data_IF_086186588354
#
_entry.id   IF_086186588354
#
_cell.length_a   1.000
_cell.length_b   1.000
_cell.length_c   1.000
_cell.angle_alpha   90.00
_cell.angle_beta   90.00
_cell.angle_gamma   90.00
#
_symmetry.space_group_name_H-M   'P 1'
#
loop_
_entity.id
_entity.type
_entity.pdbx_description
1 polymer ?
#
# COMPACT_ATOMS: atom_id res chain seq x y z
N UNK A 1 -54.84 32.57 -15.72
CA UNK A 1 -56.12 32.38 -14.86
C UNK A 1 -55.75 31.09 -13.66
N UNK A 2 -55.94 31.62 -12.45
CA UNK A 2 -55.75 29.91 -11.54
C UNK A 2 -56.45 29.91 -11.31
N UNK A 3 -55.93 28.20 -11.51
CA UNK A 3 -57.24 27.07 -10.39
C UNK A 3 -56.53 26.44 -9.33
N UNK A 4 -56.51 26.12 -8.83
CA UNK A 4 -55.67 25.97 -7.19
C UNK A 4 -56.66 23.65 -6.97
N UNK A 5 -55.55 22.75 -6.84
CA UNK A 5 -55.72 21.55 -7.04
C UNK A 5 -55.36 21.46 -5.69
N UNK A 6 -55.85 19.93 -4.49
CA UNK A 6 -55.65 20.21 -3.56
C UNK A 6 -54.31 18.87 -3.06
N UNK A 7 -53.37 19.08 -4.37
CA UNK A 7 -51.51 18.58 -3.75
C UNK A 7 -50.97 19.48 -3.10
N UNK A 8 -50.96 20.89 -3.98
CA UNK A 8 -50.31 21.95 -3.39
C UNK A 8 -48.47 21.78 -4.17
N UNK A 9 -48.44 21.43 -5.62
CA UNK A 9 -47.52 21.37 -6.21
C UNK A 9 -47.84 22.38 -7.60
N UNK A 10 -46.99 23.45 -8.16
CA UNK A 10 -46.92 24.45 -9.24
C UNK A 10 -46.65 23.35 -10.53
N UNK A 11 -46.83 22.17 -11.22
CA UNK A 11 -47.04 21.79 -12.15
C UNK A 11 -46.87 23.53 -13.55
N UNK A 12 -45.37 23.04 -13.83
CA UNK A 12 -45.30 23.63 -15.29
C UNK A 12 -44.90 22.77 -16.09
N UNK A 13 -45.97 23.02 -17.16
CA UNK A 13 -45.86 22.15 -18.60
C UNK A 13 -45.47 23.59 -19.48
N UNK A 14 -44.05 22.58 -19.92
CA UNK A 14 -43.31 23.74 -20.87
C UNK A 14 -43.05 22.71 -22.43
N UNK A 15 -43.31 23.42 -23.28
CA UNK A 15 -43.32 22.12 -24.24
C UNK A 15 -41.14 22.33 -24.53
N UNK A 16 -40.73 21.66 -25.39
CA UNK A 16 -39.46 20.97 -26.01
C UNK A 16 -38.45 20.78 -24.98
N UNK A 17 -38.49 19.41 -24.55
CA UNK A 17 -37.19 18.65 -25.17
C UNK A 17 -35.98 18.80 -24.33
N UNK A 18 -35.76 19.32 -23.26
CA UNK A 18 -34.62 19.22 -22.31
C UNK A 18 -35.10 18.68 -20.67
N UNK A 19 -35.28 17.83 -20.21
CA UNK A 19 -34.99 17.89 -18.75
C UNK A 19 -33.61 18.25 -18.08
N UNK A 20 -33.88 19.42 -17.64
CA UNK A 20 -32.97 20.14 -16.58
C UNK A 20 -33.92 19.64 -15.27
N UNK A 21 -32.91 18.24 -14.99
CA UNK A 21 -33.18 17.72 -13.35
C UNK A 21 -32.44 18.72 -12.74
N UNK A 22 -33.21 19.34 -11.57
CA UNK A 22 -33.15 20.70 -10.84
C UNK A 22 -32.18 19.72 -9.79
N UNK A 23 -30.97 20.73 -9.20
CA UNK A 23 -30.42 20.67 -8.29
C UNK A 23 -30.72 19.44 -7.22
N UNK A 24 -32.39 19.61 -6.67
CA UNK A 24 -32.69 18.59 -5.28
C UNK A 24 -33.19 17.58 -5.90
N UNK A 25 -33.33 17.20 -7.65
CA UNK A 25 -33.72 16.00 -8.00
C UNK A 25 -32.40 15.16 -8.68
N UNK A 26 -31.35 15.83 -8.25
CA UNK A 26 -29.86 14.99 -8.93
C UNK A 26 -29.38 14.73 -7.14
N UNK A 27 -30.05 15.76 -6.33
CA UNK A 27 -29.84 14.93 -4.94
C UNK A 27 -30.40 13.88 -4.19
N UNK A 28 -31.70 13.87 -5.31
CA UNK A 28 -32.63 12.63 -4.71
C UNK A 28 -32.93 11.58 -5.80
N UNK A 29 -31.63 11.45 -6.24
CA UNK A 29 -31.36 10.38 -7.47
C UNK A 29 -29.71 9.84 -7.23
N UNK A 30 -29.05 9.74 -6.46
CA UNK A 30 -27.84 9.83 -5.80
C UNK A 30 -27.79 8.30 -5.63
N UNK A 31 -26.95 7.29 -5.67
CA UNK A 31 -27.09 5.86 -5.08
C UNK A 31 -26.72 5.69 -4.17
N UNK A 32 -26.79 5.11 -3.06
CA UNK A 32 -25.98 4.54 -2.02
C UNK A 32 -24.98 3.39 -2.35
N UNK A 33 -23.83 3.98 -1.64
CA UNK A 33 -22.61 3.70 -1.82
C UNK A 33 -22.83 1.81 -1.40
N UNK A 34 -23.64 1.86 -0.17
CA UNK A 34 -24.01 0.50 -0.29
C UNK A 34 -24.36 -0.61 -1.24
N UNK A 35 -25.17 -0.09 -2.56
CA UNK A 35 -26.02 -0.54 -3.27
C UNK A 35 -24.43 -1.04 -4.89
N UNK A 36 -23.85 -0.70 -4.77
CA UNK A 36 -22.68 -0.65 -5.16
C UNK A 36 -21.30 -1.62 -5.22
N UNK A 37 -20.92 -2.84 -6.10
CA UNK A 37 -20.16 -3.42 -5.99
C UNK A 37 -18.36 -2.99 -6.33
N UNK A 38 -17.86 -2.47 -5.18
CA UNK A 38 -17.15 -1.47 -5.51
C UNK A 38 -15.62 -2.44 -6.32
N UNK A 39 -15.63 -3.89 -5.74
CA UNK A 39 -14.71 -4.89 -5.93
C UNK A 39 -14.65 -5.25 -7.54
N UNK A 40 -15.92 -5.35 -7.82
CA UNK A 40 -16.82 -5.33 -9.56
C UNK A 40 -16.17 -4.33 -10.28
N UNK A 41 -16.49 -3.08 -9.91
CA UNK A 41 -16.14 -1.70 -10.57
C UNK A 41 -14.72 -2.07 -10.67
N UNK A 42 -13.88 -2.16 -9.56
CA UNK A 42 -12.59 -1.67 -9.65
C UNK A 42 -11.70 -2.74 -11.24
N UNK A 43 -13.02 -4.04 -10.97
CA UNK A 43 -12.52 -5.51 -11.80
C UNK A 43 -12.74 -4.97 -13.58
N UNK A 44 -13.54 -3.96 -13.66
CA UNK A 44 -14.72 -3.73 -15.17
C UNK A 44 -13.30 -2.49 -14.70
N UNK A 45 -13.31 -1.66 -14.50
CA UNK A 45 -12.04 -0.43 -14.73
C UNK A 45 -10.87 -1.05 -15.00
N UNK A 46 -9.95 -2.48 -14.82
CA UNK A 46 -8.75 -3.06 -14.92
C UNK A 46 -8.87 -3.83 -16.36
N UNK A 47 -10.44 -3.83 -16.87
CA UNK A 47 -10.68 -4.84 -18.05
C UNK A 47 -10.44 -4.18 -19.12
N UNK A 48 -9.28 -4.43 -19.81
CA UNK A 48 -8.77 -3.76 -21.18
C UNK A 48 -8.63 -4.63 -22.26
N UNK A 49 -9.62 -5.54 -21.87
CA UNK A 49 -9.97 -6.58 -23.19
C UNK A 49 -10.85 -6.04 -24.00
N UNK A 50 -10.29 -5.85 -25.82
CA UNK A 50 -10.90 -5.68 -27.07
C UNK A 50 -12.19 -5.97 -27.22
N UNK A 51 -12.54 -7.33 -26.90
CA UNK A 51 -13.65 -8.29 -27.20
C UNK A 51 -14.71 -7.95 -26.03
N UNK A 52 -14.30 -7.34 -25.01
CA UNK A 52 -15.58 -7.89 -23.87
C UNK A 52 -15.50 -5.82 -23.40
N UNK A 53 -16.42 -5.87 -22.93
CA UNK A 53 -16.89 -4.37 -22.46
C UNK A 53 -17.61 -4.32 -20.96
N UNK A 54 -17.25 -3.17 -20.29
CA UNK A 54 -18.28 -3.16 -18.84
C UNK A 54 -19.42 -1.48 -18.94
N UNK A 55 -20.73 -1.90 -18.35
CA UNK A 55 -21.33 -0.81 -18.49
C UNK A 55 -22.03 -0.52 -16.81
N UNK A 56 -22.34 0.58 -16.40
CA UNK A 56 -22.86 0.34 -15.29
C UNK A 56 -24.59 1.21 -15.11
N UNK A 57 -25.09 0.85 -14.73
CA UNK A 57 -26.11 1.16 -13.94
C UNK A 57 -26.23 2.08 -13.44
N UNK A 58 -26.62 3.61 -13.23
CA UNK A 58 -26.52 4.39 -12.22
C UNK A 58 -28.50 4.95 -11.88
N UNK A 59 -29.07 4.14 -12.04
CA UNK A 59 -30.23 3.89 -11.46
C UNK A 59 -30.48 2.57 -10.20
N UNK A 60 -29.34 1.40 -10.58
CA UNK A 60 -29.60 0.61 -9.41
C UNK A 60 -28.09 0.12 -8.80
N UNK A 61 -27.18 0.38 -9.66
CA UNK A 61 -25.65 0.42 -8.69
C UNK A 61 -25.23 -1.11 -9.71
N UNK A 62 -25.54 -1.54 -10.81
CA UNK A 62 -25.05 -2.54 -11.28
C UNK A 62 -23.96 -3.19 -12.10
N UNK A 63 -23.57 -3.82 -12.65
CA UNK A 63 -22.59 -3.88 -13.61
C UNK A 63 -23.05 -4.85 -14.17
N UNK A 64 -22.99 -4.51 -16.13
CA UNK A 64 -23.65 -5.41 -16.59
C UNK A 64 -22.06 -5.60 -17.39
N UNK A 65 -21.91 -6.68 -17.81
CA UNK A 65 -20.77 -7.57 -18.79
C UNK A 65 -21.34 -7.60 -20.56
N UNK A 66 -20.98 -6.87 -21.38
CA UNK A 66 -20.88 -6.86 -22.69
C UNK A 66 -20.09 -7.65 -23.40
N UNK A 67 -19.95 -9.18 -23.61
CA UNK A 67 -19.18 -10.14 -24.37
C UNK A 67 -19.41 -9.95 -26.06
N UNK A 68 -18.21 -10.64 -26.40
CA UNK A 68 -18.37 -10.30 -28.44
C UNK A 68 -19.69 -10.90 -28.98
N UNK A 69 -20.70 -11.83 -28.37
CA UNK A 69 -22.21 -11.69 -28.73
C UNK A 69 -23.01 -10.99 -28.74
N UNK A 70 -22.94 -10.17 -27.64
CA UNK A 70 -24.00 -9.28 -27.73
C UNK A 70 -23.85 -8.18 -28.30
N UNK A 71 -24.46 -7.34 -28.96
CA UNK A 71 -25.19 -6.30 -29.42
C UNK A 71 -24.36 -5.00 -28.73
N UNK A 72 -23.73 -3.94 -29.26
CA UNK A 72 -23.48 -2.68 -27.87
C UNK A 72 -24.57 -1.60 -27.87
N UNK A 73 -25.15 -1.80 -29.43
CA UNK A 73 -26.60 -1.04 -29.59
C UNK A 73 -27.51 -1.14 -28.29
N UNK A 74 -28.06 -2.18 -28.20
CA UNK A 74 -28.74 -2.42 -27.10
C UNK A 74 -28.72 -2.02 -25.29
N UNK A 75 -26.88 -1.76 -25.00
CA UNK A 75 -26.05 -1.02 -24.01
C UNK A 75 -26.50 0.57 -24.52
N UNK A 76 -26.31 1.00 -25.58
CA UNK A 76 -25.77 2.63 -25.40
C UNK A 76 -27.71 3.00 -25.66
N UNK A 77 -28.81 2.49 -25.98
CA UNK A 77 -30.25 3.01 -26.20
C UNK A 77 -30.81 2.94 -24.62
N UNK A 78 -30.55 2.42 -23.43
CA UNK A 78 -30.90 2.98 -22.41
C UNK A 78 -29.44 3.80 -21.58
N UNK A 79 -29.58 4.20 -20.27
CA UNK A 79 -29.55 5.27 -19.44
C UNK A 79 -28.36 4.46 -18.61
N UNK A 80 -27.30 3.90 -19.50
CA UNK A 80 -26.18 2.72 -18.48
C UNK A 80 -25.07 3.71 -18.63
N UNK A 81 -24.02 4.03 -18.16
CA UNK A 81 -22.83 4.49 -18.55
C UNK A 81 -21.41 3.69 -18.35
N UNK A 82 -20.63 3.85 -20.12
CA UNK A 82 -19.53 2.74 -20.30
C UNK A 82 -18.58 3.22 -19.24
N UNK A 83 -17.93 1.95 -18.68
CA UNK A 83 -16.80 1.88 -17.61
C UNK A 83 -15.37 1.86 -18.72
N UNK A 84 -15.33 3.10 -18.91
CA UNK A 84 -13.69 3.15 -19.60
C UNK A 84 -13.01 2.51 -18.48
N UNK A 85 -12.05 1.56 -19.20
CA UNK A 85 -11.38 0.65 -19.01
C UNK A 85 -9.36 1.89 -18.22
N UNK A 86 -9.25 1.99 -17.18
CA UNK A 86 -8.05 2.96 -16.56
C UNK A 86 -7.37 2.68 -17.59
N UNK A 87 -5.96 4.16 -17.52
CA UNK A 87 -5.03 3.92 -17.94
C UNK A 87 -4.00 3.07 -17.25
N UNK A 88 -3.22 1.89 -18.25
CA UNK A 88 -1.97 0.75 -17.41
C UNK A 88 -0.78 1.94 -17.13
N UNK A 89 -0.83 2.77 -17.08
CA UNK A 89 0.21 4.00 -16.09
C UNK A 89 -0.29 3.80 -15.15
N UNK A 90 -1.39 3.82 -14.59
CA UNK A 90 -1.86 3.90 -12.93
C UNK A 90 -1.71 2.60 -12.37
N UNK A 91 -1.81 1.04 -12.67
CA UNK A 91 -1.30 -0.13 -12.79
C UNK A 91 -0.19 -0.26 -12.78
N UNK A 92 0.96 0.26 -13.54
CA UNK A 92 2.34 0.29 -13.51
C UNK A 92 2.91 0.90 -12.55
N UNK A 93 2.06 2.69 -12.07
CA UNK A 93 2.47 3.42 -10.53
C UNK A 93 2.17 2.51 -9.60
N UNK A 94 1.38 1.50 -9.46
CA UNK A 94 0.98 0.66 -8.23
C UNK A 94 2.54 0.15 -7.95
N UNK A 95 2.57 -0.96 -9.13
CA UNK A 95 3.96 -1.56 -9.27
C UNK A 95 5.45 -1.03 -8.45
N UNK A 96 5.12 -0.19 -8.88
CA UNK A 96 6.21 1.16 -8.48
C UNK A 96 6.18 1.40 -7.28
N UNK A 97 5.05 1.88 -6.63
CA UNK A 97 5.14 2.13 -5.49
C UNK A 97 5.02 1.38 -4.37
N UNK A 98 4.29 0.26 -4.75
CA UNK A 98 4.81 -0.67 -4.06
C UNK A 98 6.25 -1.38 -4.02
N UNK A 99 6.46 -1.70 -4.67
CA UNK A 99 8.22 -1.99 -5.08
C UNK A 99 8.69 -1.12 -3.96
N UNK A 100 8.89 0.32 -4.03
CA UNK A 100 9.01 1.70 -3.11
C UNK A 100 9.16 0.78 -1.72
N UNK A 101 7.68 0.17 -1.46
CA UNK A 101 7.74 -0.17 -0.25
C UNK A 101 8.28 -1.31 0.36
N UNK A 102 8.47 -2.07 -0.06
CA UNK A 102 9.02 -3.30 -0.11
C UNK A 102 10.35 -3.14 1.20
N UNK A 103 10.57 -3.95 2.18
CA UNK A 103 11.15 -3.11 3.38
C UNK A 103 12.78 -3.80 3.15
N UNK A 104 12.82 -5.00 2.42
CA UNK A 104 14.10 -5.86 2.08
C UNK A 104 14.58 -5.11 0.81
N UNK A 105 15.91 -4.86 1.02
CA UNK A 105 17.03 -4.35 0.11
C UNK A 105 17.31 -5.23 -1.44
N UNK A 106 16.97 -6.36 -1.28
CA UNK A 106 17.34 -7.23 -2.40
C UNK A 106 16.03 -7.19 -2.85
N UNK A 107 14.99 -7.88 -2.32
CA UNK A 107 13.67 -8.30 -2.49
C UNK A 107 13.00 -7.23 -3.53
N UNK A 108 13.39 -5.72 -2.72
CA UNK A 108 13.39 -4.25 -4.00
C UNK A 108 14.17 -4.07 -4.88
N UNK A 109 15.01 -4.79 -4.84
CA UNK A 109 15.94 -5.01 -6.53
C UNK A 109 15.85 -5.46 -7.39
N UNK A 110 14.96 -6.44 -7.10
CA UNK A 110 14.82 -7.88 -7.31
C UNK A 110 13.30 -7.29 -8.71
N UNK A 111 12.46 -6.35 -7.71
CA UNK A 111 11.02 -6.25 -8.27
C UNK A 111 11.28 -5.13 -9.35
N UNK A 112 12.66 -3.87 -8.61
CA UNK A 112 12.42 -2.91 -9.71
C UNK A 112 13.04 -2.96 -10.88
N UNK A 113 13.86 -4.10 -11.11
CA UNK A 113 13.88 -5.16 -12.06
C UNK A 113 13.46 -5.41 -13.04
N UNK A 114 12.39 -6.07 -12.06
CA UNK A 114 11.45 -6.67 -13.09
C UNK A 114 10.36 -5.83 -13.69
N UNK A 115 10.13 -4.86 -13.17
CA UNK A 115 9.44 -3.63 -13.61
C UNK A 115 9.63 -2.74 -14.85
N UNK A 116 10.89 -3.00 -15.03
CA UNK A 116 11.54 -2.01 -16.24
C UNK A 116 12.20 -2.35 -17.25
N UNK A 117 11.01 -2.60 -18.99
CA UNK A 117 10.70 -2.16 -19.78
C UNK A 117 9.94 -3.12 -20.35
N UNK A 118 9.50 -3.45 -21.65
CA UNK A 118 8.97 -4.41 -22.06
C UNK A 118 8.23 -5.34 -21.36
N UNK A 119 7.09 -6.10 -20.73
CA UNK A 119 6.24 -7.28 -20.19
C UNK A 119 6.98 -6.75 -18.83
N UNK A 120 6.91 -5.64 -18.28
CA UNK A 120 6.85 -5.71 -16.76
C UNK A 120 5.58 -6.36 -15.75
N UNK A 121 4.56 -6.12 -15.91
CA UNK A 121 3.43 -6.64 -15.30
C UNK A 121 3.91 -8.27 -15.15
N UNK A 122 4.19 -9.17 -16.09
CA UNK A 122 4.03 -10.16 -16.15
C UNK A 122 5.37 -10.78 -15.70
N UNK A 123 6.80 -10.26 -15.75
CA UNK A 123 8.04 -10.14 -14.97
C UNK A 123 7.59 -10.10 -12.91
N UNK A 124 6.74 -8.85 -13.10
CA UNK A 124 6.77 -8.32 -11.46
C UNK A 124 5.36 -9.51 -10.67
N UNK A 125 4.71 -10.22 -11.78
CA UNK A 125 4.21 -11.43 -10.95
C UNK A 125 4.86 -12.41 -11.12
N UNK A 126 5.87 -12.35 -11.59
CA UNK A 126 6.49 -14.36 -11.90
C UNK A 126 7.20 -13.87 -10.98
N UNK A 127 8.17 -12.81 -10.49
CA UNK A 127 8.83 -12.51 -9.27
C UNK A 127 8.06 -12.56 -7.96
N UNK A 128 7.06 -12.14 -8.13
CA UNK A 128 5.98 -11.93 -6.87
C UNK A 128 5.81 -14.11 -6.39
N UNK A 129 5.46 -14.80 -7.33
CA UNK A 129 5.50 -16.06 -7.10
C UNK A 129 6.24 -16.51 -6.66
N UNK A 130 7.84 -15.77 -6.04
CA UNK A 130 8.60 -16.55 -5.39
C UNK A 130 8.83 -16.24 -3.64
N UNK A 131 7.63 -15.22 -3.80
CA UNK A 131 7.32 -14.67 -2.40
C UNK A 131 5.62 -14.35 -1.87
N UNK A 132 5.34 -15.58 -1.64
CA UNK A 132 3.74 -15.80 -1.02
C UNK A 132 3.49 -14.71 -0.01
N UNK A 133 3.90 -14.15 1.13
CA UNK A 133 4.02 -13.23 2.38
C UNK A 133 3.96 -11.92 1.11
N UNK A 134 4.62 -11.60 0.50
CA UNK A 134 4.58 -10.44 -0.56
C UNK A 134 3.59 -10.38 -1.22
N UNK A 135 3.23 -11.67 -2.03
CA UNK A 135 2.64 -11.43 -3.06
C UNK A 135 0.99 -11.36 -2.41
N UNK A 136 0.73 -11.73 -1.28
CA UNK A 136 -0.55 -11.40 -0.38
C UNK A 136 -0.12 -9.57 -0.12
N UNK A 137 0.57 -9.31 0.38
CA UNK A 137 0.80 -7.40 0.44
C UNK A 137 0.47 -7.03 -0.60
N UNK A 138 1.29 -7.50 -1.96
CA UNK A 138 0.67 -6.75 -3.19
C UNK A 138 -0.95 -6.66 -3.17
N UNK A 139 -1.30 -7.87 -3.29
CA UNK A 139 -2.76 -8.25 -3.71
C UNK A 139 -3.80 -6.98 -2.88
N UNK A 140 -3.42 -7.18 -1.43
CA UNK A 140 -4.10 -6.49 -0.55
C UNK A 140 -3.71 -4.46 -0.63
N UNK A 141 -2.79 -4.55 -0.89
CA UNK A 141 -1.82 -2.79 -1.49
C UNK A 141 -3.19 -2.42 -3.10
N UNK A 142 -2.87 -3.54 -4.27
CA UNK A 142 -3.51 -3.01 -5.18
C UNK A 142 -4.89 -2.90 -5.49
N UNK A 143 -5.73 -4.21 -4.54
CA UNK A 143 -6.98 -4.05 -4.26
C UNK A 143 -7.40 -2.71 -3.55
N UNK A 144 -6.97 -2.74 -2.48
CA UNK A 144 -7.74 -0.55 -1.93
C UNK A 144 -7.24 0.61 -2.72
N UNK A 145 -6.10 0.52 -3.81
CA UNK A 145 -5.60 1.28 -4.84
C UNK A 145 -7.43 0.56 -5.86
N UNK A 146 -7.32 0.02 -6.53
CA UNK A 146 -8.67 0.17 -7.65
C UNK A 146 -9.71 0.23 -7.10
N UNK A 147 -9.61 0.22 -5.90
CA UNK A 147 -11.23 0.49 -5.23
C UNK A 147 -11.45 1.95 -4.69
N UNK A 148 -10.24 2.64 -4.52
CA UNK A 148 -9.94 4.08 -4.64
C UNK A 148 -10.11 4.36 -5.63
N UNK A 149 -10.13 4.20 -7.07
CA UNK A 149 -10.16 4.39 -8.70
C UNK A 149 -11.41 4.26 -8.84
N UNK A 150 -12.26 3.35 -8.52
CA UNK A 150 -13.61 3.08 -8.39
C UNK A 150 -14.66 4.13 -7.87
N UNK A 151 -13.87 4.52 -6.64
CA UNK A 151 -14.62 5.51 -5.84
C UNK A 151 -14.51 7.24 -6.56
N UNK A 152 -13.43 7.07 -7.13
CA UNK A 152 -13.18 8.89 -7.61
C UNK A 152 -13.70 8.30 -8.99
N UNK A 153 -13.60 7.39 -9.61
CA UNK A 153 -14.43 7.31 -11.26
C UNK A 153 -16.24 7.51 -10.93
N UNK A 154 -16.72 7.09 -9.50
CA UNK A 154 -18.03 7.64 -9.54
C UNK A 154 -18.15 8.84 -8.46
N UNK A 155 -17.24 9.40 -8.22
CA UNK A 155 -17.19 10.99 -7.94
C UNK A 155 -17.27 11.50 -9.06
N UNK A 156 -16.10 11.40 -9.60
CA UNK A 156 -16.09 12.49 -10.88
C UNK A 156 -17.85 12.69 -12.09
N UNK A 157 -17.80 11.57 -11.87
CA UNK A 157 -19.14 11.38 -12.69
C UNK A 157 -20.89 12.01 -11.66
N UNK A 158 -20.41 12.54 -10.39
CA UNK A 158 -21.65 12.69 -9.67
C UNK A 158 -22.23 11.43 -9.63
N UNK A 159 -22.07 10.47 -9.25
CA UNK A 159 -23.34 9.17 -9.03
C UNK A 159 -23.16 8.73 -8.28
N UNK A 160 -22.81 9.02 -7.01
CA UNK A 160 -22.72 8.79 -5.45
C UNK A 160 -23.13 10.49 -4.88
N UNK A 161 -23.64 10.86 -3.54
CA UNK A 161 -23.13 11.31 -2.75
C UNK A 161 -21.90 11.90 -1.81
N UNK A 162 -21.26 12.83 -2.02
CA UNK A 162 -19.91 13.22 -2.17
C UNK A 162 -18.59 13.21 0.03
N UNK A 163 -19.83 13.29 0.38
CA UNK A 163 -19.28 13.22 1.72
C UNK A 163 -19.69 12.11 1.81
N UNK A 164 -20.42 10.51 1.31
CA UNK A 164 -20.39 9.58 1.22
C UNK A 164 -19.01 8.97 0.82
N UNK A 165 -18.68 9.83 -0.04
CA UNK A 165 -17.22 8.96 -0.82
C UNK A 165 -16.20 9.79 -0.07
N UNK A 166 -16.42 10.65 0.89
CA UNK A 166 -14.81 11.15 1.30
C UNK A 166 -14.75 10.57 2.79
N UNK A 167 -15.91 9.76 2.97
CA UNK A 167 -15.55 8.87 4.51
C UNK A 167 -15.22 7.64 3.97
N UNK A 168 -15.11 6.87 2.96
CA UNK A 168 -14.56 5.76 2.62
C UNK A 168 -13.54 5.86 1.94
N UNK A 169 -12.67 7.18 0.97
CA UNK A 169 -11.80 7.61 0.73
C UNK A 169 -10.75 6.99 1.70
N UNK A 170 -11.41 8.11 2.76
CA UNK A 170 -10.27 8.33 4.08
C UNK A 170 -9.93 7.06 4.90
N UNK A 171 -10.77 5.77 4.51
CA UNK A 171 -10.28 4.39 5.28
C UNK A 171 -9.68 4.13 4.51
N UNK A 172 -9.40 4.15 2.73
CA UNK A 172 -8.54 3.55 1.61
C UNK A 172 -6.61 4.00 2.19
N UNK A 173 -7.28 5.30 2.29
CA UNK A 173 -5.80 6.04 2.40
C UNK A 173 -5.17 6.05 3.97
N UNK A 174 -5.21 5.01 4.62
CA UNK A 174 -4.58 4.01 5.65
C UNK A 174 -3.53 3.03 4.86
N UNK A 175 -2.66 3.30 4.82
CA UNK A 175 -1.80 2.51 3.66
C UNK A 175 -0.45 2.36 4.83
N UNK A 176 0.31 0.71 4.28
CA UNK A 176 1.67 0.54 5.16
C UNK A 176 2.53 1.16 4.59
N UNK A 177 3.30 2.10 5.93
CA UNK A 177 4.86 2.39 5.43
C UNK A 177 5.73 1.45 4.99
N UNK A 178 5.45 0.52 4.98
CA UNK A 178 6.40 -1.10 4.86
C UNK A 178 5.68 -2.03 4.05
N UNK A 179 5.96 -2.93 3.13
CA UNK A 179 5.37 -4.20 2.92
C UNK A 179 6.27 -5.29 2.77
N UNK A 180 5.62 -6.30 3.31
CA UNK A 180 6.61 -7.56 3.28
C UNK A 180 7.52 -7.92 4.53
N UNK A 181 7.85 -8.99 4.64
CA UNK A 181 9.10 -8.90 5.43
C UNK A 181 10.19 -8.20 5.85
N UNK A 182 10.24 -7.34 7.02
CA UNK A 182 11.27 -6.54 7.25
C UNK A 182 12.64 -7.49 6.63
N UNK A 183 13.73 -6.66 5.98
CA UNK A 183 14.82 -7.10 5.95
C UNK A 183 15.48 -6.92 7.37
N UNK A 184 16.79 -7.53 6.90
CA UNK A 184 17.95 -6.77 8.37
C UNK A 184 17.58 -5.67 8.70
N UNK A 185 18.00 -4.61 8.08
CA UNK A 185 18.02 -2.84 8.04
C UNK A 185 16.98 -2.76 9.05
N UNK A 186 15.68 -3.24 8.30
CA UNK A 186 14.04 -2.71 9.18
C UNK A 186 14.17 -3.36 10.30
N UNK A 187 14.53 -4.70 10.85
CA UNK A 187 14.82 -5.28 11.90
C UNK A 187 15.63 -4.53 12.70
N UNK A 188 16.82 -4.13 12.43
CA UNK A 188 18.05 -3.53 12.91
C UNK A 188 17.48 -1.75 13.74
N UNK A 189 16.09 -1.52 12.68
CA UNK A 189 15.76 -0.29 12.84
C UNK A 189 14.94 -0.62 13.44
N UNK A 190 13.95 -1.62 14.54
CA UNK A 190 12.80 -2.10 15.11
C UNK A 190 13.88 -2.35 16.80
N UNK A 191 14.92 -3.09 16.09
CA UNK A 191 15.65 -3.09 17.66
C UNK A 191 16.55 -2.47 17.82
N UNK A 192 16.65 -0.82 17.05
CA UNK A 192 17.04 0.10 18.07
C UNK A 192 15.94 1.25 18.29
N UNK A 193 14.74 0.92 18.00
CA UNK A 193 13.43 1.60 18.26
C UNK A 193 13.52 1.09 20.09
N UNK A 194 13.50 -0.39 20.20
CA UNK A 194 13.42 -1.42 21.35
C UNK A 194 14.23 -0.47 22.48
N UNK A 195 15.44 -0.57 21.96
CA UNK A 195 16.64 -0.32 22.68
C UNK A 195 16.77 1.07 23.10
N UNK A 196 16.23 2.06 22.12
CA UNK A 196 15.78 3.53 22.86
C UNK A 196 14.82 3.42 23.76
N UNK A 197 13.98 2.45 23.68
CA UNK A 197 13.17 2.93 24.95
C UNK A 197 13.91 1.93 26.08
N UNK A 198 14.58 1.21 26.03
CA UNK A 198 15.16 0.33 27.37
C UNK A 198 16.33 1.22 28.16
N UNK A 199 16.54 2.05 26.97
CA UNK A 199 18.29 2.53 27.25
C UNK A 199 17.91 4.04 27.70
N UNK A 200 16.91 4.77 26.89
CA UNK A 200 17.01 6.35 27.07
C UNK A 200 18.04 7.33 26.59
N UNK A 201 18.70 8.26 27.03
CA UNK A 201 19.74 9.01 27.13
C UNK A 201 20.97 8.29 27.22
N UNK A 202 20.87 6.64 27.82
CA UNK A 202 21.99 6.40 27.97
C UNK A 202 22.86 5.30 26.23
N UNK A 203 21.73 5.12 25.83
CA UNK A 203 21.96 4.73 24.15
C UNK A 203 22.33 6.06 23.10
N UNK A 204 23.55 5.80 22.78
CA UNK A 204 24.33 6.86 21.58
C UNK A 204 23.70 6.44 20.30
N UNK A 205 24.43 5.61 20.48
CA UNK A 205 23.32 5.00 18.45
C UNK A 205 23.65 3.15 18.78
N UNK A 206 22.82 3.33 17.17
CA UNK A 206 22.91 1.63 17.06
C UNK A 206 23.21 1.39 15.77
N UNK A 207 24.52 0.48 15.32
CA UNK A 207 24.95 0.02 14.16
C UNK A 207 24.75 -1.01 13.70
N UNK A 208 23.97 -1.11 12.34
CA UNK A 208 24.14 -2.64 11.94
C UNK A 208 25.19 -2.75 11.27
N UNK A 209 26.03 -4.13 11.52
CA UNK A 209 27.17 -4.12 10.76
C UNK A 209 27.14 -5.68 10.26
N UNK A 210 28.42 -6.41 10.17
CA UNK A 210 28.64 -8.10 9.41
C UNK A 210 28.57 -7.96 8.00
N UNK A 211 28.10 -8.87 7.92
CA UNK A 211 27.62 -9.54 6.17
C UNK A 211 26.37 -8.42 5.52
N UNK A 212 25.16 -8.81 6.54
CA UNK A 212 24.01 -7.66 5.99
C UNK A 212 24.62 -6.30 5.90
N UNK A 213 25.36 -5.65 6.05
CA UNK A 213 26.24 -4.39 6.10
C UNK A 213 26.55 -4.41 4.81
N UNK A 214 27.52 -5.39 4.70
CA UNK A 214 28.27 -5.39 3.31
C UNK A 214 27.62 -5.88 1.81
N UNK A 215 26.45 -6.57 2.26
CA UNK A 215 25.46 -6.96 1.17
C UNK A 215 26.02 -8.53 0.79
N UNK A 216 26.73 -9.56 1.72
CA UNK A 216 27.56 -10.37 1.26
C UNK A 216 26.55 -11.32 2.08
N UNK A 217 25.20 -11.15 2.86
CA UNK A 217 24.56 -12.15 3.69
C UNK A 217 23.97 -13.21 2.86
N UNK A 218 23.57 -14.01 3.38
CA UNK A 218 22.88 -15.67 2.95
C UNK A 218 21.80 -15.38 4.13
N UNK A 219 20.77 -15.86 3.32
CA UNK A 219 19.43 -16.24 4.52
C UNK A 219 19.17 -16.37 5.90
N UNK A 220 20.57 -17.20 5.94
CA UNK A 220 21.63 -18.16 7.22
C UNK A 220 21.97 -16.97 8.26
N UNK A 221 22.20 -15.37 7.40
CA UNK A 221 23.39 -14.55 8.06
C UNK A 221 23.04 -14.43 9.50
N UNK A 222 23.57 -14.49 10.85
CA UNK A 222 23.16 -12.72 11.33
C UNK A 222 23.07 -11.55 11.45
N UNK A 223 22.03 -11.28 11.82
CA UNK A 223 21.82 -9.46 11.99
C UNK A 223 22.77 -9.04 13.37
N UNK A 224 24.43 -8.53 13.13
CA UNK A 224 24.56 -8.01 13.85
C UNK A 224 24.49 -6.34 13.98
N UNK A 225 23.83 -6.13 15.72
CA UNK A 225 24.11 -4.91 16.04
C UNK A 225 25.33 -4.48 16.90
N UNK A 226 25.74 -3.27 16.58
CA UNK A 226 26.31 -2.71 17.42
C UNK A 226 25.80 -1.51 18.14
N UNK A 227 25.74 -1.65 19.50
CA UNK A 227 24.88 -1.04 20.58
C UNK A 227 26.19 0.03 21.41
N UNK A 228 25.98 1.29 20.79
CA UNK A 228 26.90 2.24 21.29
C UNK A 228 26.27 2.56 22.87
N UNK A 229 27.03 2.92 23.75
CA UNK A 229 26.38 3.08 25.40
C UNK A 229 26.65 4.09 25.60
N UNK A 230 26.48 5.21 26.22
CA UNK A 230 27.34 6.24 26.94
C UNK A 230 28.40 5.73 27.96
N UNK A 231 27.89 5.05 29.08
CA UNK A 231 28.63 4.03 29.56
C UNK A 231 28.03 2.84 29.89
N UNK A 232 28.67 1.97 30.24
CA UNK A 232 28.44 0.43 30.60
C UNK A 232 29.75 -0.14 31.29
N UNK A 233 29.34 -0.40 32.77
CA UNK A 233 29.77 -1.18 33.47
C UNK A 233 30.46 -2.83 33.24
N UNK A 234 29.14 -3.51 32.53
CA UNK A 234 29.69 -5.06 32.09
C UNK A 234 28.56 -5.06 30.81
N UNK A 235 29.34 -5.92 29.91
CA UNK A 235 28.91 -6.48 28.23
C UNK A 235 27.97 -7.58 28.62
N UNK A 236 28.17 -8.00 29.60
CA UNK A 236 27.24 -9.02 29.87
C UNK A 236 25.96 -8.98 30.86
N UNK A 237 26.20 -7.99 31.46
CA UNK A 237 24.88 -7.29 32.13
C UNK A 237 23.66 -6.69 30.75
N UNK A 238 24.41 -5.89 30.27
CA UNK A 238 23.90 -5.16 29.35
C UNK A 238 23.56 -6.50 28.00
N UNK A 239 23.73 -7.00 27.51
CA UNK A 239 23.08 -8.38 27.11
C UNK A 239 22.39 -8.79 27.59
N UNK A 240 22.03 -9.51 28.97
CA UNK A 240 20.87 -10.09 29.42
C UNK A 240 20.03 -9.20 29.54
N UNK A 241 19.81 -7.32 29.74
CA UNK A 241 19.05 -6.81 29.21
C UNK A 241 18.25 -6.60 28.23
N UNK A 242 19.23 -6.84 27.18
CA UNK A 242 18.59 -6.75 25.60
C UNK A 242 17.86 -8.13 25.42
N UNK A 243 18.09 -9.02 26.21
CA UNK A 243 17.65 -10.70 25.49
C UNK A 243 16.69 -10.82 25.15
N UNK A 244 15.08 -9.98 25.90
CA UNK A 244 14.27 -10.16 25.76
C UNK A 244 13.57 -9.49 24.32
N UNK A 245 14.30 -8.56 24.33
CA UNK A 245 13.98 -7.41 23.10
C UNK A 245 14.85 -8.15 21.82
N UNK A 246 15.87 -9.18 22.23
CA UNK A 246 16.36 -9.60 20.58
C UNK A 246 15.90 -10.87 20.41
N UNK A 247 15.30 -11.40 21.22
CA UNK A 247 14.99 -12.81 21.37
C UNK A 247 13.04 -12.77 20.74
N UNK A 248 12.50 -12.16 21.01
CA UNK A 248 11.54 -11.83 20.87
C UNK A 248 11.35 -11.15 18.85
N UNK A 249 12.35 -10.12 18.36
CA UNK A 249 12.56 -9.77 17.71
C UNK A 249 13.19 -10.94 16.57
N UNK A 250 13.78 -11.84 17.37
CA UNK A 250 14.65 -13.19 16.59
C UNK A 250 13.35 -13.89 15.99
N UNK A 251 12.18 -14.17 16.82
CA UNK A 251 11.27 -14.89 16.82
C UNK A 251 10.45 -14.78 16.26
N UNK A 252 9.68 -13.24 16.29
CA UNK A 252 8.78 -12.96 15.20
C UNK A 252 8.83 -12.26 13.66
N UNK A 253 10.55 -12.46 13.38
CA UNK A 253 10.80 -12.47 12.33
C UNK A 253 11.55 -13.75 11.21
N UNK A 254 11.83 -14.50 12.21
CA UNK A 254 12.48 -15.84 12.17
C UNK A 254 14.41 -15.51 11.73
N UNK A 255 14.97 -14.81 12.04
CA UNK A 255 16.01 -14.03 12.05
C UNK A 255 16.75 -14.54 13.57
N UNK A 256 18.27 -14.46 13.44
CA UNK A 256 19.21 -14.69 14.50
C UNK A 256 19.69 -13.13 14.76
N UNK A 257 19.37 -12.45 15.50
CA UNK A 257 20.04 -11.24 15.94
C UNK A 257 21.19 -11.27 16.99
N UNK A 258 22.31 -10.88 16.91
CA UNK A 258 23.40 -10.66 17.87
C UNK A 258 23.53 -9.04 17.89
N UNK A 259 24.29 -8.93 19.21
CA UNK A 259 24.50 -7.47 19.66
C UNK A 259 25.52 -7.75 20.39
N UNK A 260 26.36 -6.51 20.37
CA UNK A 260 27.78 -6.12 20.89
C UNK A 260 27.69 -4.68 21.64
N UNK A 261 27.70 -4.71 22.78
CA UNK A 261 27.55 -3.56 23.38
C UNK A 261 28.66 -3.09 23.82
N UNK A 262 29.11 -1.35 23.12
CA UNK A 262 30.01 -1.43 23.61
C UNK A 262 30.13 0.06 24.11
N UNK A 263 31.37 0.71 25.01
CA UNK A 263 30.96 2.51 25.18
C UNK A 263 31.27 2.94 23.77
N UNK A 264 31.15 4.62 24.16
CA UNK A 264 31.34 5.49 22.97
C UNK A 264 32.86 5.55 22.90
N UNK A 265 33.58 6.04 24.17
CA UNK A 265 35.19 5.84 23.99
C UNK A 265 35.54 4.28 23.33
N UNK A 266 35.40 3.41 23.39
CA UNK A 266 35.78 1.88 22.89
C UNK A 266 35.22 1.99 21.40
N UNK A 267 34.23 2.40 20.75
CA UNK A 267 33.65 2.79 19.59
C UNK A 267 34.52 3.62 18.96
N UNK A 268 34.98 4.85 19.30
CA UNK A 268 35.62 5.74 18.85
C UNK A 268 37.40 5.16 18.79
N UNK A 269 38.09 5.00 19.74
CA UNK A 269 39.44 4.04 19.90
C UNK A 269 40.09 3.58 19.69
N UNK A 270 38.80 2.08 19.74
CA UNK A 270 39.28 0.92 20.17
C UNK A 270 40.18 0.32 18.27
N UNK A 271 41.28 -0.44 17.88
CA UNK A 271 41.75 -0.91 17.04
C UNK A 271 41.61 -2.04 16.86
N UNK A 272 40.05 -2.90 17.94
CA UNK A 272 39.61 -4.38 17.25
C UNK A 272 38.69 -4.47 16.04
N UNK A 273 39.31 -5.72 15.28
CA UNK A 273 38.68 -5.33 13.84
C UNK A 273 37.60 -5.33 13.99
N UNK A 274 36.53 -6.00 14.88
CA UNK A 274 34.88 -5.69 15.03
C UNK A 274 34.49 -4.32 15.10
N UNK A 275 35.18 -3.72 15.55
CA UNK A 275 34.83 -2.31 15.66
C UNK A 275 35.35 -1.51 14.31
N UNK A 276 36.47 -1.38 13.94
CA UNK A 276 36.90 -0.79 12.77
C UNK A 276 35.80 -1.09 11.46
N UNK A 277 35.36 -2.54 11.43
CA UNK A 277 34.82 -2.73 10.64
C UNK A 277 33.02 -2.05 10.54
N UNK A 278 32.72 -2.33 11.66
CA UNK A 278 31.25 -1.12 12.11
C UNK A 278 31.28 0.29 11.59
N UNK A 279 32.65 1.08 12.00
CA UNK A 279 32.89 2.37 11.96
C UNK A 279 33.12 2.25 10.22
N UNK A 280 33.58 1.47 9.73
CA UNK A 280 34.45 1.86 7.85
C UNK A 280 32.83 1.30 6.82
N UNK A 281 32.02 0.32 7.42
CA UNK A 281 31.20 -0.21 6.50
C UNK A 281 29.51 -0.47 7.26
N UNK A 282 29.40 -0.34 8.47
CA UNK A 282 28.31 -0.36 9.22
C UNK A 282 27.38 0.67 9.28
N UNK A 283 26.24 0.59 8.89
CA UNK A 283 25.27 1.44 8.80
C UNK A 283 24.58 1.78 10.22
N UNK A 284 24.77 3.24 10.20
CA UNK A 284 23.68 3.88 11.65
C UNK A 284 22.22 4.03 11.66
N UNK A 285 21.09 2.77 12.12
CA UNK A 285 19.99 3.11 12.07
C UNK A 285 19.22 3.68 13.42
N UNK A 286 19.91 4.14 14.50
CA UNK A 286 19.74 5.10 15.70
C UNK A 286 20.98 5.60 16.04
#
# INVERSE_FOLDING_TARGET
MLSWSQNGYPMRILERGMLFVSSEMKEMMMLDLSSIDLEMLAVALEDHSYESSWWFDPATGALEFCSVDDDPEDFESRDVVYVHPEDSREAYQDMVEFTRLVGEARTRDLLSRAIEGRGAFRRFKDTLFEFPELREEWFSFHDRRSQRRALEWLADRSLVAGDAIRGTLASLDDHPKRVGPLGAEGIAELAAAGLGDLYGDRLVRVVLYGSHARGEAGSESDIDLLVVLGDMDSPWEELRRMDELLWRLSFEHDVTLSALPVTENQFRRSGKPVLAEARSHGKTVA
#
